data_IF_454163875216
#
_entry.id   IF_454163875216
#
_cell.length_a   1.000
_cell.length_b   1.000
_cell.length_c   1.000
_cell.angle_alpha   90.00
_cell.angle_beta   90.00
_cell.angle_gamma   90.00
#
_symmetry.space_group_name_H-M   'P 1'
#
loop_
_entity.id
_entity.type
_entity.pdbx_description
1 polymer ?
#
# COMPACT_ATOMS: atom_id res chain seq x y z
N UNK A 1 -12.15 -47.53 49.51
CA UNK A 1 -12.08 -46.59 47.94
C UNK A 1 -11.01 -46.15 48.12
N UNK A 2 -10.01 -46.66 47.00
CA UNK A 2 -8.73 -46.09 46.27
C UNK A 2 -9.42 -44.72 45.55
N UNK A 3 -8.45 -44.04 45.54
CA UNK A 3 -8.15 -42.72 44.65
C UNK A 3 -7.40 -43.04 43.94
N UNK A 4 -7.88 -42.96 42.64
CA UNK A 4 -6.63 -43.13 41.47
C UNK A 4 -6.85 -41.66 41.23
N UNK A 5 -5.69 -41.46 41.53
CA UNK A 5 -4.54 -40.12 41.22
C UNK A 5 -4.06 -40.25 39.67
N UNK A 6 -5.21 -39.40 38.75
CA UNK A 6 -4.39 -39.81 37.83
C UNK A 6 -3.05 -39.01 37.16
N UNK A 7 -2.01 -39.32 37.52
CA UNK A 7 -0.87 -38.68 36.97
C UNK A 7 -0.51 -38.89 35.46
N UNK A 8 -1.24 -37.43 34.68
CA UNK A 8 -0.77 -37.68 33.27
C UNK A 8 0.36 -37.63 32.97
N UNK A 9 0.80 -38.70 32.20
CA UNK A 9 2.17 -38.79 31.54
C UNK A 9 2.63 -37.42 30.77
N UNK A 10 4.31 -37.27 31.70
CA UNK A 10 4.62 -36.43 30.69
C UNK A 10 4.88 -36.39 29.25
N UNK A 11 4.24 -37.12 28.66
CA UNK A 11 4.05 -37.32 27.27
C UNK A 11 2.43 -36.26 27.05
N UNK A 12 1.39 -36.72 27.85
CA UNK A 12 -0.14 -36.16 27.62
C UNK A 12 0.58 -34.25 27.99
N UNK A 13 1.04 -34.15 28.65
CA UNK A 13 1.44 -32.89 28.91
C UNK A 13 2.11 -32.50 28.04
N UNK A 14 3.29 -33.05 27.55
CA UNK A 14 4.30 -32.26 26.24
C UNK A 14 3.08 -32.12 24.92
N UNK A 15 2.13 -32.88 24.53
CA UNK A 15 0.93 -33.28 23.70
C UNK A 15 0.45 -31.82 23.51
N UNK A 16 -0.49 -31.73 24.95
CA UNK A 16 -1.36 -30.85 24.99
C UNK A 16 -0.45 -29.30 24.84
N UNK A 17 0.42 -29.18 25.93
CA UNK A 17 1.46 -27.98 25.41
C UNK A 17 1.76 -27.54 23.84
N UNK A 18 2.19 -28.75 22.96
CA UNK A 18 2.46 -28.66 21.74
C UNK A 18 1.18 -28.03 20.36
N UNK A 19 0.49 -28.73 21.37
CA UNK A 19 -1.06 -28.16 20.56
C UNK A 19 -1.78 -26.57 20.65
N UNK A 20 -1.35 -27.09 21.84
CA UNK A 20 -1.90 -25.23 22.52
C UNK A 20 -0.69 -24.07 22.02
N UNK A 21 0.42 -24.65 21.82
CA UNK A 21 1.12 -23.36 21.06
C UNK A 21 1.01 -23.36 19.72
N UNK A 22 0.59 -24.54 19.16
CA UNK A 22 0.34 -24.26 17.48
C UNK A 22 -0.77 -23.67 17.30
N UNK A 23 -2.17 -23.84 18.24
CA UNK A 23 -3.28 -23.12 17.88
C UNK A 23 -3.17 -21.50 18.53
N UNK A 24 -1.93 -21.09 19.11
CA UNK A 24 -1.95 -20.11 19.52
C UNK A 24 -1.02 -19.43 18.33
N UNK A 25 0.51 -19.72 17.33
CA UNK A 25 0.87 -19.09 16.71
C UNK A 25 -0.23 -19.54 15.32
N UNK A 26 -1.01 -20.38 14.89
CA UNK A 26 -2.33 -19.90 13.92
C UNK A 26 -3.29 -19.00 14.22
N UNK A 27 -3.53 -19.24 15.22
CA UNK A 27 -4.61 -18.06 15.61
C UNK A 27 -3.82 -16.50 15.68
N UNK A 28 -2.94 -16.26 15.90
CA UNK A 28 -2.34 -15.46 15.54
C UNK A 28 -1.57 -15.10 14.34
N UNK A 29 -1.56 -15.82 13.17
CA UNK A 29 -1.13 -16.00 11.64
C UNK A 29 -2.53 -15.14 11.33
N UNK A 30 -3.62 -16.00 11.70
CA UNK A 30 -5.04 -15.87 11.27
C UNK A 30 -5.74 -14.58 11.63
N UNK A 31 -4.91 -13.71 12.76
CA UNK A 31 -5.57 -12.42 13.28
C UNK A 31 -4.16 -11.35 12.39
N UNK A 32 -3.05 -11.77 12.09
CA UNK A 32 -2.00 -10.91 11.13
C UNK A 32 -2.82 -11.10 9.91
N UNK A 33 -3.00 -11.81 9.22
CA UNK A 33 -3.63 -12.02 7.96
C UNK A 33 -4.75 -11.16 7.92
N UNK A 34 -5.47 -10.85 8.50
CA UNK A 34 -6.88 -10.33 8.57
C UNK A 34 -6.38 -8.24 8.53
N UNK A 35 -5.26 -8.53 9.48
CA UNK A 35 -4.92 -6.87 9.85
C UNK A 35 -4.64 -5.99 8.29
N UNK A 36 -4.88 -4.91 7.72
CA UNK A 36 -4.21 -4.02 7.34
C UNK A 36 -3.37 -3.29 7.91
N UNK A 37 -2.23 -3.03 7.39
CA UNK A 37 -1.10 -2.25 7.65
C UNK A 37 -1.13 -0.93 7.16
N UNK A 38 -0.92 0.65 7.45
CA UNK A 38 -0.62 1.36 7.19
C UNK A 38 0.91 2.58 7.65
N UNK A 39 1.32 2.65 6.62
CA UNK A 39 2.79 3.16 6.99
C UNK A 39 2.60 5.40 6.22
N UNK A 40 2.45 5.91 7.09
CA UNK A 40 2.24 7.36 6.76
C UNK A 40 3.87 8.04 6.92
N UNK A 41 3.89 8.49 5.84
CA UNK A 41 4.74 9.39 6.10
C UNK A 41 4.57 11.00 5.98
N UNK A 42 5.60 12.15 6.14
CA UNK A 42 4.99 13.62 6.04
C UNK A 42 4.46 13.61 4.80
N UNK A 43 3.56 14.67 5.21
CA UNK A 43 2.99 15.45 3.76
C UNK A 43 1.34 14.67 3.64
N UNK A 44 0.71 13.04 4.30
CA UNK A 44 -0.21 12.91 4.04
C UNK A 44 -0.07 11.71 3.04
N UNK A 45 0.97 10.83 2.77
CA UNK A 45 1.64 9.74 1.94
C UNK A 45 1.36 8.72 3.08
N UNK A 46 0.67 8.05 2.64
CA UNK A 46 0.49 6.72 3.05
C UNK A 46 0.22 5.83 2.17
N UNK A 47 1.43 4.77 2.70
CA UNK A 47 0.73 3.28 1.70
C UNK A 47 0.26 2.21 2.81
N UNK A 48 -0.90 1.45 2.37
CA UNK A 48 -1.55 0.09 2.55
C UNK A 48 -1.21 -1.37 1.97
N UNK A 49 -1.04 -2.56 2.75
CA UNK A 49 -0.70 -3.26 2.99
C UNK A 49 -1.21 -4.39 3.96
N UNK A 50 -0.71 -5.76 3.91
CA UNK A 50 -1.05 -6.72 4.54
C UNK A 50 0.34 -7.37 4.83
N UNK A 51 0.06 -8.24 6.41
CA UNK A 51 0.90 -9.14 6.29
C UNK A 51 1.66 -10.23 5.19
N UNK A 52 2.94 -10.57 5.02
CA UNK A 52 3.21 -11.17 4.09
C UNK A 52 4.29 -12.44 4.54
N UNK A 53 4.06 -13.51 5.12
CA UNK A 53 5.14 -13.99 6.09
C UNK A 53 5.50 -13.15 7.53
N UNK A 54 6.74 -12.98 7.40
CA UNK A 54 6.93 -12.29 8.17
C UNK A 54 7.16 -10.78 8.29
N UNK A 55 6.88 -10.19 7.01
CA UNK A 55 6.97 -8.68 6.78
C UNK A 55 5.94 -8.40 6.37
N UNK A 56 5.43 -6.78 6.26
CA UNK A 56 4.27 -6.81 5.27
C UNK A 56 4.37 -6.59 3.79
N UNK A 57 3.32 -6.66 3.17
CA UNK A 57 3.67 -6.08 1.31
C UNK A 57 2.94 -4.97 1.56
N UNK A 58 3.14 -3.86 0.97
CA UNK A 58 2.54 -2.37 1.21
C UNK A 58 2.18 -2.80 -1.04
N UNK A 59 1.14 -3.04 -0.99
CA UNK A 59 0.16 -3.26 -2.37
C UNK A 59 -0.46 -1.49 -2.74
N UNK A 60 -0.45 -0.60 -2.29
CA UNK A 60 -1.20 0.52 -2.70
C UNK A 60 -0.55 1.51 -1.67
N UNK A 61 -0.55 3.22 -2.51
CA UNK A 61 -0.35 4.01 -1.79
C UNK A 61 -1.48 5.03 -2.24
N UNK A 62 -1.38 5.95 -1.23
CA UNK A 62 -2.48 7.05 -1.44
C UNK A 62 -1.81 8.13 -0.57
N UNK A 63 -1.86 9.80 -1.51
CA UNK A 63 -2.08 11.06 -1.09
C UNK A 63 -3.47 11.75 -0.82
N UNK A 64 -3.86 11.92 0.63
CA UNK A 64 -5.21 13.13 0.28
C UNK A 64 -4.75 14.07 0.95
N UNK A 65 -5.64 15.28 0.67
CA UNK A 65 -5.88 16.28 1.85
C UNK A 65 -6.86 17.27 1.28
N UNK A 66 -7.70 17.77 2.46
CA UNK A 66 -8.79 18.16 2.02
C UNK A 66 -8.32 19.52 0.82
N UNK A 67 -9.55 19.91 -0.10
CA UNK A 67 -9.53 21.06 -0.48
C UNK A 67 -9.18 22.46 0.66
N UNK A 68 -8.21 23.21 -0.23
CA UNK A 68 -6.84 24.25 0.84
C UNK A 68 -6.48 24.04 1.71
N UNK A 69 -5.87 22.69 1.44
CA UNK A 69 -4.62 22.42 2.92
C UNK A 69 -3.46 23.17 2.55
N UNK A 70 -3.30 23.49 4.21
CA UNK A 70 -2.12 24.64 4.51
C UNK A 70 -0.81 23.73 4.06
N UNK A 71 -0.91 22.47 4.74
CA UNK A 71 0.56 21.47 4.64
C UNK A 71 1.17 21.37 3.58
N UNK A 72 2.11 21.02 3.19
CA UNK A 72 2.73 21.01 1.93
C UNK A 72 2.35 19.51 1.74
N UNK A 73 2.42 19.06 0.35
CA UNK A 73 2.33 18.02 -0.32
C UNK A 73 3.47 16.79 -0.06
N UNK A 74 3.66 15.53 0.41
CA UNK A 74 4.82 14.72 0.48
C UNK A 74 5.97 14.98 -0.24
N UNK A 75 7.43 14.93 -0.35
CA UNK A 75 8.03 15.02 -0.61
C UNK A 75 8.41 13.88 -1.58
N UNK A 76 7.67 13.51 -2.74
CA UNK A 76 8.12 12.72 -3.25
C UNK A 76 7.87 12.62 -4.87
N UNK A 77 8.24 11.96 -5.62
CA UNK A 77 8.51 11.82 -7.21
C UNK A 77 7.41 10.34 -7.59
N UNK A 78 6.73 10.87 -8.59
CA UNK A 78 5.95 9.56 -9.64
C UNK A 78 6.86 9.58 -10.57
N UNK A 79 7.16 8.38 -10.63
CA UNK A 79 8.09 8.16 -12.33
C UNK A 79 6.97 7.62 -13.56
N UNK A 80 7.05 7.92 -14.22
CA UNK A 80 6.46 7.08 -15.62
C UNK A 80 7.28 7.73 -16.45
N UNK A 81 7.39 6.20 -17.10
CA UNK A 81 8.53 6.02 -18.29
C UNK A 81 9.92 6.61 -17.81
N UNK A 82 10.25 6.49 -16.60
CA UNK A 82 11.65 6.49 -15.95
C UNK A 82 11.58 8.56 -15.89
N UNK A 83 10.82 8.95 -16.34
CA UNK A 83 10.65 10.37 -15.97
C UNK A 83 10.12 11.03 -14.77
N UNK A 84 11.10 11.44 -13.71
CA UNK A 84 10.80 12.05 -12.21
C UNK A 84 9.64 13.32 -12.88
N UNK A 85 8.28 12.85 -11.84
CA UNK A 85 7.26 14.46 -11.24
C UNK A 85 7.04 14.42 -10.04
N UNK A 86 7.48 15.39 -9.44
CA UNK A 86 7.72 15.86 -7.99
C UNK A 86 5.95 16.00 -7.59
N UNK A 87 5.70 15.27 -6.84
CA UNK A 87 3.86 15.46 -6.83
C UNK A 87 3.96 16.96 -6.39
N UNK A 88 4.50 17.66 -5.50
CA UNK A 88 4.45 19.11 -5.39
C UNK A 88 4.29 20.20 -6.75
N UNK A 89 4.63 19.86 -7.64
CA UNK A 89 5.15 20.78 -9.08
C UNK A 89 3.41 19.88 -9.54
N UNK A 90 2.88 18.75 -9.73
CA UNK A 90 1.79 18.17 -10.26
C UNK A 90 0.88 18.98 -10.73
N UNK A 91 0.26 19.28 -12.38
CA UNK A 91 -0.78 19.82 -11.92
C UNK A 91 -1.79 19.29 -13.07
N UNK A 92 -3.12 20.00 -13.39
CA UNK A 92 -3.84 19.08 -14.47
C UNK A 92 -3.30 19.06 -15.85
N UNK A 93 -2.70 20.61 -16.52
CA UNK A 93 -1.94 20.42 -17.49
C UNK A 93 -0.54 19.28 -17.62
N UNK A 94 -0.24 18.58 -16.65
CA UNK A 94 0.48 17.80 -16.59
C UNK A 94 0.00 16.38 -16.83
N UNK A 95 -0.97 15.76 -16.63
CA UNK A 95 -1.63 14.79 -16.69
C UNK A 95 -2.33 14.95 -18.03
N UNK A 96 -2.98 15.96 -18.23
CA UNK A 96 -3.37 15.99 -19.87
C UNK A 96 -2.32 15.53 -20.87
N UNK A 97 -0.89 16.32 -20.36
CA UNK A 97 0.39 15.84 -21.40
C UNK A 97 0.63 14.32 -21.22
N UNK A 98 -0.03 13.46 -19.91
CA UNK A 98 0.21 12.48 -19.98
C UNK A 98 -0.62 11.55 -20.44
N UNK A 99 -1.89 12.13 -21.05
CA UNK A 99 -3.05 11.29 -21.80
C UNK A 99 -4.33 11.02 -21.16
N UNK A 100 -3.88 11.80 -19.60
CA UNK A 100 -4.74 11.83 -18.54
C UNK A 100 -6.44 12.89 -19.00
N UNK A 101 -6.81 13.02 -17.99
CA UNK A 101 -8.19 13.87 -18.37
C UNK A 101 -7.92 14.82 -16.92
N UNK A 102 -8.38 15.87 -17.11
CA UNK A 102 -7.99 17.39 -15.89
C UNK A 102 -8.38 16.97 -14.46
N UNK A 103 -10.07 16.78 -14.50
CA UNK A 103 -10.93 16.69 -12.93
C UNK A 103 -10.51 15.48 -12.51
N UNK A 104 -10.60 14.37 -13.06
CA UNK A 104 -11.11 13.27 -12.15
C UNK A 104 -10.33 11.87 -13.35
N UNK A 105 -9.53 11.23 -13.19
CA UNK A 105 -8.89 10.24 -14.30
C UNK A 105 -7.76 9.35 -13.93
N UNK A 106 -7.75 8.30 -14.56
CA UNK A 106 -6.67 7.34 -14.33
C UNK A 106 -5.60 7.26 -15.61
N UNK A 107 -4.48 6.93 -15.10
CA UNK A 107 -3.08 6.67 -15.84
C UNK A 107 -3.36 4.91 -15.51
N UNK A 108 -2.84 4.33 -16.87
CA UNK A 108 -2.51 3.08 -16.66
C UNK A 108 -1.30 2.55 -17.08
N UNK A 109 -0.22 2.05 -16.49
CA UNK A 109 1.18 1.43 -16.67
C UNK A 109 0.75 -0.36 -17.69
N UNK A 110 2.15 -0.40 -17.96
CA UNK A 110 2.38 -1.43 -18.90
C UNK A 110 1.66 -2.88 -17.84
N UNK A 111 1.81 -2.94 -16.42
CA UNK A 111 1.52 -3.91 -15.82
C UNK A 111 0.15 -3.69 -15.50
N UNK A 112 -0.63 -2.78 -15.84
CA UNK A 112 -2.15 -2.71 -15.85
C UNK A 112 -2.51 -2.04 -14.45
N UNK A 113 -1.27 -1.49 -13.54
CA UNK A 113 -1.47 -0.69 -12.03
C UNK A 113 -2.55 0.63 -12.83
N UNK A 114 -3.10 0.86 -12.08
CA UNK A 114 -3.83 2.45 -12.36
C UNK A 114 -3.23 3.24 -11.14
N UNK A 115 -2.88 4.75 -11.69
CA UNK A 115 -2.50 5.63 -11.12
C UNK A 115 -3.84 6.81 -10.72
N UNK A 116 -4.44 7.17 -9.92
CA UNK A 116 -5.95 8.19 -9.87
C UNK A 116 -4.97 9.00 -9.59
N UNK A 117 -5.69 10.07 -9.79
CA UNK A 117 -5.40 11.21 -8.81
C UNK A 117 -6.75 12.30 -9.34
N UNK A 118 -6.96 13.36 -8.50
CA UNK A 118 -7.75 14.05 -8.41
C UNK A 118 -7.35 15.99 -8.21
N UNK A 119 -7.78 16.76 -8.83
CA UNK A 119 -7.36 18.20 -8.65
C UNK A 119 -9.14 18.84 -8.35
N UNK A 120 -8.64 20.26 -7.17
CA UNK A 120 -9.65 21.11 -6.76
C UNK A 120 -9.06 22.12 -6.92
N UNK A 121 -9.63 22.99 -7.42
CA UNK A 121 -9.08 24.61 -7.54
C UNK A 121 -7.29 24.61 -7.77
N UNK A 122 -7.12 23.37 -8.63
CA UNK A 122 -5.92 23.64 -9.71
C UNK A 122 -4.81 22.93 -8.61
N UNK A 123 -5.09 22.17 -7.19
CA UNK A 123 -3.92 21.69 -6.68
C UNK A 123 -4.75 20.12 -6.54
N UNK A 124 -3.50 19.29 -6.08
CA UNK A 124 -3.74 17.87 -6.19
C UNK A 124 -4.02 17.40 -4.91
N UNK A 125 -5.74 17.11 -4.84
CA UNK A 125 -6.01 16.60 -3.41
C UNK A 125 -5.90 15.20 -2.96
N UNK A 126 -6.30 14.26 -4.48
CA UNK A 126 -5.65 12.92 -3.91
C UNK A 126 -5.16 12.43 -5.09
N UNK A 127 -4.14 11.43 -4.89
CA UNK A 127 -3.05 10.54 -5.73
C UNK A 127 -3.17 8.94 -5.15
N UNK A 128 -3.47 8.23 -5.76
CA UNK A 128 -3.69 6.62 -5.48
C UNK A 128 -2.71 5.95 -6.55
N UNK A 129 -1.81 4.74 -6.54
CA UNK A 129 -1.78 3.79 -7.33
C UNK A 129 -2.04 2.47 -6.78
N UNK A 130 -2.90 1.87 -7.60
CA UNK A 130 -3.75 0.75 -7.15
C UNK A 130 -3.05 -0.57 -8.17
N UNK A 131 -2.40 -1.64 -8.01
CA UNK A 131 -2.69 -2.54 -8.67
C UNK A 131 -3.90 -3.30 -9.35
N UNK A 132 -4.56 -3.66 -10.55
CA UNK A 132 -5.52 -3.81 -11.35
C UNK A 132 -6.05 -5.41 -10.55
N UNK A 133 -5.36 -6.43 -10.11
CA UNK A 133 -5.01 -7.86 -9.55
C UNK A 133 -6.31 -7.34 -8.48
N UNK A 134 -6.25 -6.03 -7.76
CA UNK A 134 -7.09 -6.16 -6.53
C UNK A 134 -7.94 -4.51 -6.56
N UNK A 135 -7.78 -4.34 -8.16
CA UNK A 135 -9.66 -3.74 -8.87
C UNK A 135 -11.02 -4.49 -8.39
N UNK A 136 -11.70 -3.88 -7.85
CA UNK A 136 -13.36 -4.73 -7.60
C UNK A 136 -13.89 -4.70 -9.09
N UNK A 137 -13.83 -5.99 -9.59
CA UNK A 137 -14.29 -6.13 -11.03
C UNK A 137 -13.57 -4.86 -12.25
N UNK A 138 -13.69 -5.48 -13.29
CA UNK A 138 -13.04 -4.55 -14.24
C UNK A 138 -14.09 -3.45 -14.71
N UNK A 139 -13.85 -2.59 -13.76
CA UNK A 139 -14.79 -1.24 -14.42
C UNK A 139 -14.71 -1.31 -16.11
N UNK A 140 -15.49 -1.72 -17.20
CA UNK A 140 -15.61 -1.92 -18.16
C UNK A 140 -14.28 -0.96 -19.20
N UNK A 141 -13.04 -1.36 -19.48
CA UNK A 141 -12.16 -0.95 -19.62
C UNK A 141 -11.89 0.45 -20.32
N UNK A 142 -12.21 1.37 -20.13
CA UNK A 142 -12.13 2.43 -20.53
C UNK A 142 -10.93 2.66 -21.52
N UNK A 143 -11.40 3.10 -23.25
CA UNK A 143 -10.59 2.67 -24.16
C UNK A 143 -9.19 2.89 -23.52
N UNK A 144 -8.24 1.80 -23.19
CA UNK A 144 -6.88 1.89 -22.96
C UNK A 144 -5.97 2.69 -23.63
N UNK A 145 -6.47 2.35 -25.20
CA UNK A 145 -5.55 2.24 -26.17
C UNK A 145 -4.59 3.90 -26.71
N UNK A 146 -5.20 4.88 -25.35
CA UNK A 146 -4.80 6.48 -25.31
C UNK A 146 -4.37 6.50 -24.07
N UNK A 147 -4.30 5.83 -23.35
CA UNK A 147 -3.84 6.51 -21.12
C UNK A 147 -3.38 5.28 -20.89
N UNK A 148 -2.83 4.35 -21.69
CA UNK A 148 -1.93 3.19 -21.74
C UNK A 148 -0.22 3.95 -21.74
N UNK A 149 0.32 3.82 -20.38
CA UNK A 149 1.79 4.36 -20.93
C UNK A 149 3.33 3.64 -20.90
N UNK A 150 4.03 3.58 -21.53
CA UNK A 150 5.18 2.78 -22.21
C UNK A 150 6.46 2.83 -21.08
N UNK A 151 5.84 1.70 -19.76
CA UNK A 151 6.72 1.70 -18.59
C UNK A 151 5.72 0.92 -17.36
N UNK A 152 6.66 0.96 -16.45
CA UNK A 152 5.64 0.55 -15.15
C UNK A 152 6.13 2.13 -14.34
N UNK A 153 4.55 1.43 -13.43
CA UNK A 153 4.92 3.52 -11.98
C UNK A 153 5.89 3.19 -11.07
N UNK A 154 6.62 3.95 -10.73
CA UNK A 154 7.52 4.10 -9.49
C UNK A 154 7.52 5.21 -9.36
N UNK A 155 7.96 4.77 -7.93
CA UNK A 155 8.09 5.88 -6.80
C UNK A 155 9.07 6.20 -6.32
N UNK A 156 9.71 7.74 -5.78
CA UNK A 156 10.72 7.84 -4.60
C UNK A 156 10.23 8.44 -3.34
N UNK A 157 10.41 8.58 -2.83
CA UNK A 157 10.01 9.06 -1.53
C UNK A 157 11.20 9.51 -0.56
N UNK A 158 10.95 11.18 -0.10
CA UNK A 158 12.22 11.77 0.64
C UNK A 158 13.22 11.40 0.02
N UNK A 159 13.45 11.31 -1.62
CA UNK A 159 14.56 11.63 -2.50
C UNK A 159 15.34 10.75 -2.30
N UNK A 160 14.98 9.10 -1.67
CA UNK A 160 15.71 7.82 -2.26
C UNK A 160 15.13 7.40 -3.26
N UNK A 161 15.86 5.65 -3.36
CA UNK A 161 15.92 5.17 -4.99
C UNK A 161 14.55 4.77 -5.35
N UNK A 162 13.81 5.04 -6.96
CA UNK A 162 12.87 4.33 -7.35
C UNK A 162 12.31 3.33 -7.09
N UNK A 163 10.66 2.64 -6.74
CA UNK A 163 10.26 1.62 -6.54
C UNK A 163 9.17 1.72 -6.95
N UNK A 164 8.75 -0.01 -7.47
CA UNK A 164 7.48 -0.13 -7.91
C UNK A 164 6.36 -1.03 -7.05
N UNK A 165 5.37 -0.63 -7.06
CA UNK A 165 4.43 -1.57 -5.98
C UNK A 165 4.30 -2.73 -6.33
N UNK A 166 4.14 -4.30 -5.69
CA UNK A 166 4.24 -4.06 -4.27
C UNK A 166 5.75 -3.91 -4.13
N UNK A 167 5.78 -3.35 -2.69
CA UNK A 167 6.89 -2.95 -2.13
C UNK A 167 6.89 -4.15 -0.83
N UNK A 168 8.16 -4.38 -0.09
CA UNK A 168 7.97 -4.84 0.94
C UNK A 168 8.41 -3.81 2.20
N UNK A 169 8.05 -4.04 3.67
CA UNK A 169 7.98 -3.41 4.52
C UNK A 169 9.89 -2.95 4.73
N UNK A 170 10.23 -3.83 4.87
CA UNK A 170 12.27 -3.05 4.95
C UNK A 170 12.44 -2.63 3.72
N UNK A 171 12.07 -3.05 2.62
CA UNK A 171 12.32 -1.82 1.04
C UNK A 171 11.89 -0.99 1.33
N UNK A 172 10.91 -0.45 2.23
CA UNK A 172 10.19 0.70 1.58
C UNK A 172 11.02 1.52 2.62
N UNK A 173 11.28 0.85 4.15
CA UNK A 173 12.33 1.54 5.11
C UNK A 173 13.74 2.05 4.67
N UNK A 174 14.19 0.79 3.98
CA UNK A 174 15.42 1.54 2.90
C UNK A 174 15.08 2.60 1.99
N UNK A 175 14.14 2.46 1.15
CA UNK A 175 14.08 3.83 0.05
C UNK A 175 13.88 4.82 0.56
N UNK A 176 13.00 5.05 1.47
CA UNK A 176 11.68 6.30 2.05
C UNK A 176 12.25 6.22 3.83
N UNK A 177 13.38 6.15 4.16
CA UNK A 177 13.58 6.05 5.97
C UNK A 177 11.82 5.56 6.44
N UNK A 178 12.42 5.89 8.11
CA UNK A 178 11.31 5.22 8.67
C UNK A 178 9.97 6.52 8.38
N UNK A 179 9.17 5.89 8.71
CA UNK A 179 7.15 6.49 8.64
C UNK A 179 7.37 7.12 9.96
N UNK A 180 6.14 8.00 9.46
CA UNK A 180 6.10 8.82 11.20
C UNK A 180 4.85 8.44 11.72
N UNK A 181 4.48 7.21 11.23
CA UNK A 181 3.48 6.42 11.71
C UNK A 181 3.18 5.23 11.59
N UNK A 182 2.73 4.08 11.92
CA UNK A 182 2.47 2.87 11.72
C UNK A 182 1.28 2.29 12.24
N UNK A 183 -0.10 2.18 11.72
CA UNK A 183 -1.29 1.61 11.88
C UNK A 183 -1.37 0.25 11.50
N UNK A 184 -2.48 -0.31 12.32
CA UNK A 184 -3.15 -1.81 12.06
C UNK A 184 -4.53 -1.69 12.46
N UNK A 185 -4.94 -2.08 11.27
CA UNK A 185 -6.58 -2.23 11.64
C UNK A 185 -7.19 -3.45 11.02
N UNK A 186 -8.09 -3.65 11.70
CA UNK A 186 -8.97 -5.05 10.91
C UNK A 186 -9.41 -4.52 8.98
N UNK A 187 -8.96 -5.44 8.32
CA UNK A 187 -9.90 -4.73 7.25
C UNK A 187 -11.20 -4.81 7.04
N UNK A 188 -11.59 -3.32 6.73
CA UNK A 188 -13.39 -3.78 6.52
C UNK A 188 -13.51 -4.08 5.23
#
# INVERSE_FOLDING_TARGET
>A
MPRSSGRASLTTVAIVSATMLALAIVAWLAVRNALQYRATYNGGLTFVGSADGVDVRYVRLFVWKPPGYADPLPHMSLYIDGTPYPVDTLTPDTFQKLGGTRDEGGLWDTAGNVLQYRFENDRLTWLSIVPTSRAPEPVPTPNLRTNIRTGAFQISVNGGAPFTLPVSGQQLRETSGPPTSVTRNIAN
#
